data_IF_868062105962
#
_entry.id   IF_868062105962
#
_cell.length_a   1.000
_cell.length_b   1.000
_cell.length_c   1.000
_cell.angle_alpha   90.00
_cell.angle_beta   90.00
_cell.angle_gamma   90.00
#
_symmetry.space_group_name_H-M   'P 1'
#
loop_
_entity.id
_entity.type
_entity.pdbx_description
1 polymer ?
#
# COMPACT_ATOMS: atom_id res chain seq x y z
N UNK A 1 -15.55 -8.17 -20.85
CA UNK A 1 -17.29 -7.76 -19.93
C UNK A 1 -17.60 -8.74 -19.38
N UNK A 2 -17.62 -8.81 -17.99
CA UNK A 2 -17.74 -9.50 -17.15
C UNK A 2 -19.32 -8.90 -16.88
N UNK A 3 -20.23 -9.16 -17.11
CA UNK A 3 -22.10 -8.88 -16.92
C UNK A 3 -22.20 -10.20 -15.44
N UNK A 4 -21.47 -9.22 -14.29
CA UNK A 4 -22.34 -9.46 -13.33
C UNK A 4 -23.19 -8.56 -12.50
N UNK A 5 -24.21 -7.48 -12.61
CA UNK A 5 -24.23 -6.54 -12.34
C UNK A 5 -24.46 -6.57 -10.93
N UNK A 6 -23.87 -6.79 -10.05
CA UNK A 6 -24.38 -6.87 -8.08
C UNK A 6 -23.15 -5.74 -8.06
N UNK A 7 -23.76 -4.31 -7.94
CA UNK A 7 -23.14 -3.17 -7.41
C UNK A 7 -22.90 -3.83 -6.12
N UNK A 8 -20.89 -3.95 -6.17
CA UNK A 8 -20.84 -4.52 -4.50
C UNK A 8 -20.54 -3.47 -3.83
N UNK A 9 -21.00 -4.16 -2.48
CA UNK A 9 -21.30 -3.68 -1.48
C UNK A 9 -20.18 -3.12 -0.58
N UNK A 10 -20.48 -1.45 -0.24
CA UNK A 10 -19.44 -0.94 0.45
C UNK A 10 -19.64 -1.39 1.88
N UNK A 11 -18.36 -0.84 2.85
CA UNK A 11 -18.32 -1.40 3.94
C UNK A 11 -18.34 -0.02 4.76
N UNK A 12 -17.60 -0.26 5.89
CA UNK A 12 -17.08 1.09 6.96
C UNK A 12 -16.14 0.74 7.35
N UNK A 13 -15.32 1.91 7.38
CA UNK A 13 -13.62 1.58 8.04
C UNK A 13 -13.63 1.26 9.41
N UNK A 14 -12.66 0.96 9.97
CA UNK A 14 -12.20 0.88 11.32
C UNK A 14 -12.27 2.31 12.10
N UNK A 15 -12.26 3.59 11.15
CA UNK A 15 -12.37 4.79 12.29
C UNK A 15 -13.81 5.36 12.15
N UNK A 16 -14.80 4.67 11.26
CA UNK A 16 -15.68 4.74 11.57
C UNK A 16 -16.76 3.89 12.70
N UNK A 17 -16.53 2.66 12.68
CA UNK A 17 -16.53 1.79 13.87
C UNK A 17 -16.23 2.65 15.71
N UNK A 18 -14.79 2.58 14.98
CA UNK A 18 -14.33 3.32 16.46
C UNK A 18 -14.54 4.91 16.61
N UNK A 19 -15.57 5.63 16.07
CA UNK A 19 -16.18 6.72 15.95
C UNK A 19 -18.18 6.25 16.51
N UNK A 20 -18.33 5.40 16.13
CA UNK A 20 -20.02 4.96 16.55
C UNK A 20 -19.65 4.20 17.91
N UNK A 21 -18.84 3.21 18.21
CA UNK A 21 -18.16 2.63 19.56
C UNK A 21 -17.77 4.02 20.38
N UNK A 22 -17.46 4.86 20.40
CA UNK A 22 -17.18 6.11 20.98
C UNK A 22 -18.12 6.84 21.08
N UNK A 23 -19.31 6.96 20.03
CA UNK A 23 -20.24 8.28 20.54
C UNK A 23 -21.33 7.04 21.34
N UNK A 24 -21.22 5.83 21.40
CA UNK A 24 -22.29 5.41 22.18
C UNK A 24 -21.56 5.02 23.56
N UNK A 25 -20.79 5.01 23.70
CA UNK A 25 -19.79 5.02 25.31
C UNK A 25 -19.94 6.26 25.95
N UNK A 26 -19.37 7.58 24.66
CA UNK A 26 -19.48 8.39 25.65
C UNK A 26 -20.93 9.02 26.22
N UNK A 27 -22.03 8.69 25.37
CA UNK A 27 -23.44 9.00 25.92
C UNK A 27 -23.71 8.26 26.81
N UNK A 28 -23.77 7.16 27.14
CA UNK A 28 -23.94 6.19 28.21
C UNK A 28 -23.41 6.38 29.11
N UNK A 29 -22.16 7.15 29.34
CA UNK A 29 -20.94 7.67 30.14
C UNK A 29 -22.17 9.13 31.01
N UNK A 30 -22.83 9.61 30.19
CA UNK A 30 -22.95 11.09 30.22
C UNK A 30 -24.49 10.95 31.03
N UNK A 31 -25.43 10.43 30.13
CA UNK A 31 -26.77 10.04 30.64
C UNK A 31 -26.89 8.40 30.94
N UNK A 32 -26.17 8.01 31.60
CA UNK A 32 -26.64 5.97 31.97
C UNK A 32 -26.99 5.46 30.41
N UNK A 33 -27.03 5.86 29.88
CA UNK A 33 -27.94 4.86 28.45
C UNK A 33 -26.73 4.80 26.93
N UNK A 34 -27.08 3.77 26.63
CA UNK A 34 -26.50 3.26 24.63
C UNK A 34 -27.57 3.54 24.30
N UNK A 35 -27.09 4.58 23.50
CA UNK A 35 -28.03 5.01 22.22
C UNK A 35 -28.49 3.86 20.83
N UNK A 36 -29.62 3.13 20.69
CA UNK A 36 -29.81 2.91 19.50
C UNK A 36 -30.78 2.72 18.57
N UNK A 37 -30.56 2.83 17.26
CA UNK A 37 -28.84 3.10 16.46
C UNK A 37 -28.00 4.21 16.93
N UNK A 38 -27.27 3.90 16.28
CA UNK A 38 -25.95 4.94 16.38
C UNK A 38 -25.51 5.47 15.33
N UNK A 39 -25.65 6.62 14.70
CA UNK A 39 -25.27 7.65 14.24
C UNK A 39 -24.21 8.56 14.16
N UNK A 40 -23.32 8.32 12.71
CA UNK A 40 -21.90 9.02 13.01
C UNK A 40 -22.19 9.98 11.79
N UNK A 41 -21.35 10.86 11.98
CA UNK A 41 -20.98 12.11 10.78
C UNK A 41 -19.77 11.33 10.08
N UNK A 42 -20.11 10.92 8.38
CA UNK A 42 -18.88 10.95 8.07
C UNK A 42 -18.12 11.92 7.05
N UNK A 43 -16.77 11.94 6.93
CA UNK A 43 -16.15 13.06 5.99
C UNK A 43 -16.67 13.55 4.92
N UNK A 44 -17.74 13.05 4.79
CA UNK A 44 -18.74 13.50 3.52
C UNK A 44 -19.85 14.38 4.05
N UNK A 45 -20.12 14.72 5.23
CA UNK A 45 -21.74 15.01 6.07
C UNK A 45 -22.66 13.36 6.01
N UNK A 46 -22.40 12.68 5.31
CA UNK A 46 -23.37 11.20 5.19
C UNK A 46 -23.09 11.42 6.70
N UNK A 47 -24.63 10.18 7.22
CA UNK A 47 -25.18 9.72 8.47
C UNK A 47 -24.90 8.64 9.00
N UNK A 48 -24.22 7.17 8.55
CA UNK A 48 -25.01 6.23 9.13
C UNK A 48 -24.93 5.35 10.56
N UNK A 49 -25.91 4.56 10.63
CA UNK A 49 -26.19 3.80 11.37
C UNK A 49 -25.91 2.94 11.91
N UNK A 50 -25.34 2.34 12.98
CA UNK A 50 -24.52 0.93 13.67
C UNK A 50 -25.42 0.56 14.99
N UNK A 51 -25.20 -0.89 14.89
CA UNK A 51 -25.68 -1.11 15.52
C UNK A 51 -24.36 -1.84 16.59
N UNK A 52 -24.77 -1.61 18.00
CA UNK A 52 -23.56 -2.27 19.23
C UNK A 52 -23.77 -3.57 19.65
N UNK A 53 -22.18 -4.00 19.34
CA UNK A 53 -22.19 -5.35 19.41
C UNK A 53 -21.97 -5.98 20.76
N UNK A 54 -21.55 -4.67 21.55
CA UNK A 54 -21.00 -4.77 22.98
C UNK A 54 -21.42 -3.57 23.77
N UNK A 55 -21.72 -3.50 25.18
CA UNK A 55 -22.36 -2.50 25.76
C UNK A 55 -21.80 -2.45 27.75
N UNK A 56 -21.17 -2.21 27.63
CA UNK A 56 -20.85 -2.00 29.65
C UNK A 56 -20.44 -0.88 29.85
N UNK A 57 -20.78 -0.92 31.42
CA UNK A 57 -21.18 0.96 32.13
C UNK A 57 -20.12 0.17 33.45
N UNK A 58 -19.02 0.72 33.79
CA UNK A 58 -18.85 0.74 35.13
C UNK A 58 -18.35 1.68 35.79
N UNK A 59 -17.73 1.76 37.13
CA UNK A 59 -17.80 3.04 38.31
C UNK A 59 -17.83 4.35 37.41
N UNK A 60 -16.91 4.57 36.89
CA UNK A 60 -16.12 5.48 35.74
C UNK A 60 -15.54 5.21 34.75
N UNK A 61 -16.57 4.39 33.67
CA UNK A 61 -16.74 4.42 32.47
C UNK A 61 -17.57 3.85 32.05
N UNK A 62 -17.69 4.09 30.20
CA UNK A 62 -18.75 3.08 29.64
C UNK A 62 -17.77 2.47 28.12
N UNK A 63 -17.89 1.83 27.41
CA UNK A 63 -17.53 0.66 26.99
C UNK A 63 -18.49 0.43 25.80
N UNK A 64 -18.28 0.50 24.63
CA UNK A 64 -19.51 0.12 23.59
C UNK A 64 -18.63 -0.90 22.41
N UNK A 65 -19.15 -1.10 21.87
CA UNK A 65 -18.16 -2.55 20.40
C UNK A 65 -19.16 -2.02 18.92
N UNK A 66 -18.57 -2.05 18.24
CA UNK A 66 -18.68 -2.19 16.78
C UNK A 66 -18.20 -3.31 16.12
N UNK A 67 -19.32 -4.09 15.32
CA UNK A 67 -18.58 -5.25 14.57
C UNK A 67 -18.12 -4.45 13.55
N UNK A 68 -16.90 -4.35 12.33
CA UNK A 68 -16.86 -4.19 11.08
C UNK A 68 -17.04 -5.08 9.95
N UNK A 69 -18.12 -4.10 9.55
CA UNK A 69 -18.62 -4.50 8.18
C UNK A 69 -17.59 -3.51 6.61
N UNK A 70 -16.69 -4.76 6.00
CA UNK A 70 -15.86 -4.29 5.29
C UNK A 70 -16.89 -4.05 3.59
N UNK A 71 -18.09 -4.57 3.37
CA UNK A 71 -18.86 -4.86 2.55
C UNK A 71 -18.08 -6.27 1.35
N UNK A 72 -18.09 -5.83 0.33
CA UNK A 72 -17.25 -7.36 -0.68
C UNK A 72 -15.75 -6.99 -0.49
N UNK A 73 -15.21 -5.89 0.11
CA UNK A 73 -13.97 -6.32 -0.07
C UNK A 73 -13.47 -7.22 0.83
N UNK A 74 -12.27 -7.27 0.09
CA UNK A 74 -11.37 -8.42 1.18
C UNK A 74 -10.55 -8.42 2.34
N UNK A 75 -11.04 -7.24 2.94
CA UNK A 75 -10.31 -6.76 4.69
C UNK A 75 -10.10 -8.08 5.08
N UNK A 76 -8.55 -7.74 5.89
CA UNK A 76 -8.74 -8.30 6.90
C UNK A 76 -9.34 -7.82 8.37
N UNK A 77 -9.49 -6.70 8.33
CA UNK A 77 -10.49 -6.32 9.76
C UNK A 77 -11.86 -6.63 9.38
N UNK A 78 -12.48 -7.04 8.41
CA UNK A 78 -13.86 -7.45 8.58
C UNK A 78 -14.34 -8.50 9.42
N UNK A 79 -15.64 -8.07 9.96
CA UNK A 79 -15.69 -9.11 11.31
C UNK A 79 -14.98 -8.46 12.77
N UNK A 80 -13.88 -7.60 12.28
CA UNK A 80 -13.33 -7.18 13.95
C UNK A 80 -14.15 -6.59 14.80
N UNK A 81 -14.20 -6.74 16.18
CA UNK A 81 -14.93 -6.05 17.13
C UNK A 81 -13.81 -4.55 17.30
N UNK A 82 -14.36 -3.87 17.15
CA UNK A 82 -13.57 -2.27 17.60
C UNK A 82 -14.41 -1.79 18.96
N UNK A 83 -13.53 -1.62 19.81
CA UNK A 83 -14.19 -1.52 21.15
C UNK A 83 -13.66 0.13 21.13
N UNK A 84 -14.56 0.86 22.17
CA UNK A 84 -14.06 1.70 22.49
C UNK A 84 -14.80 2.13 24.42
N UNK A 85 -13.56 2.37 24.79
CA UNK A 85 -13.44 2.49 26.49
C UNK A 85 -13.47 4.19 26.38
N UNK A 86 -14.66 4.86 27.49
CA UNK A 86 -14.49 6.10 27.17
C UNK A 86 -14.74 6.40 29.04
N UNK A 87 -13.52 7.35 29.20
CA UNK A 87 -13.56 7.77 30.50
C UNK A 87 -13.44 9.42 30.65
N UNK A 88 -13.87 9.61 31.92
CA UNK A 88 -14.18 11.48 32.09
C UNK A 88 -12.38 11.71 32.22
N UNK A 89 -12.23 12.85 31.57
CA UNK A 89 -10.58 13.43 31.70
C UNK A 89 -10.58 14.14 32.67
N UNK A 90 -8.99 14.83 32.87
CA UNK A 90 -8.89 15.88 33.99
C UNK A 90 -9.13 16.85 33.09
N UNK A 91 -9.83 18.15 33.84
CA UNK A 91 -10.18 19.44 33.43
C UNK A 91 -8.90 20.32 32.59
N UNK A 92 -9.46 20.56 31.29
CA UNK A 92 -8.94 20.58 30.30
C UNK A 92 -7.81 20.23 29.51
N UNK A 93 -7.94 18.52 29.57
CA UNK A 93 -7.16 17.72 29.16
C UNK A 93 -7.45 17.68 27.53
N UNK A 94 -8.77 18.77 27.38
CA UNK A 94 -9.40 17.77 26.01
C UNK A 94 -9.83 16.56 25.49
N UNK A 95 -9.71 15.70 24.68
CA UNK A 95 -9.72 13.87 24.22
C UNK A 95 -8.84 13.89 24.01
N UNK A 96 -8.35 12.77 24.83
CA UNK A 96 -7.13 11.95 25.17
C UNK A 96 -7.02 10.62 24.48
N UNK A 97 -6.45 10.01 23.32
CA UNK A 97 -6.29 8.72 22.70
C UNK A 97 -5.35 7.71 23.41
N UNK A 98 -5.79 6.94 23.60
CA UNK A 98 -5.40 5.55 24.07
C UNK A 98 -5.46 4.24 23.17
N UNK A 99 -4.29 3.39 23.19
CA UNK A 99 -3.95 2.25 22.45
C UNK A 99 -4.73 1.30 23.39
N UNK A 100 -5.71 0.41 23.10
CA UNK A 100 -5.73 -0.48 24.44
C UNK A 100 -5.47 -1.54 23.50
N UNK A 101 -6.25 -2.95 23.92
CA UNK A 101 -5.55 -4.28 23.00
C UNK A 101 -5.61 -4.65 21.86
N UNK A 102 -4.92 -5.00 20.98
CA UNK A 102 -4.81 -5.03 19.70
C UNK A 102 -4.95 -3.92 18.33
N UNK A 103 -5.17 -2.90 19.33
CA UNK A 103 -4.60 -1.55 18.94
C UNK A 103 -3.29 -1.27 18.64
N UNK A 104 -2.58 -1.13 17.36
CA UNK A 104 -0.70 -0.88 16.91
C UNK A 104 -0.24 0.65 18.00
N UNK A 105 0.62 1.07 17.75
CA UNK A 105 1.42 1.71 18.78
C UNK A 105 2.76 1.98 17.41
N UNK A 106 2.57 3.78 17.03
CA UNK A 106 3.71 3.88 16.18
C UNK A 106 5.15 4.33 16.98
N UNK A 107 6.32 3.20 16.00
CA UNK A 107 7.46 3.06 16.32
C UNK A 107 8.65 3.70 15.64
N UNK A 108 7.91 4.06 14.23
CA UNK A 108 9.47 4.82 13.72
C UNK A 108 8.12 6.34 13.04
N UNK A 109 9.12 7.20 12.62
CA UNK A 109 8.62 8.40 12.25
C UNK A 109 7.91 8.13 10.72
N UNK A 110 6.98 9.06 9.90
CA UNK A 110 6.99 9.55 9.20
C UNK A 110 5.68 8.58 8.78
N UNK A 111 5.25 8.37 9.53
CA UNK A 111 3.76 8.35 9.56
C UNK A 111 2.54 9.90 10.00
N UNK A 112 1.45 10.03 9.85
CA UNK A 112 0.90 11.52 10.27
C UNK A 112 1.26 11.48 11.46
N UNK A 113 1.16 9.98 12.33
CA UNK A 113 1.30 10.53 13.72
C UNK A 113 3.07 10.37 14.26
N UNK A 114 3.41 10.64 15.08
CA UNK A 114 4.60 10.84 16.07
C UNK A 114 4.74 9.52 16.73
N UNK A 115 6.11 8.82 16.51
CA UNK A 115 6.57 8.01 17.64
C UNK A 115 6.16 8.12 19.06
N UNK A 116 5.40 7.10 19.28
CA UNK A 116 4.73 6.98 21.17
C UNK A 116 2.84 7.39 20.88
N UNK A 117 2.80 7.35 19.59
CA UNK A 117 1.18 7.75 19.71
C UNK A 117 0.30 6.22 19.75
N UNK A 118 -0.53 6.21 19.58
CA UNK A 118 -1.68 5.15 18.98
C UNK A 118 -1.86 5.70 17.89
N UNK A 119 -1.93 4.45 16.93
CA UNK A 119 -2.31 3.85 15.80
C UNK A 119 -3.29 4.58 15.19
N UNK A 120 -4.17 5.28 15.98
CA UNK A 120 -5.62 5.99 15.40
C UNK A 120 -4.80 7.36 14.74
N UNK A 121 -5.33 6.92 13.16
CA UNK A 121 -5.14 8.32 12.26
C UNK A 121 -5.65 9.83 12.47
N UNK A 122 -5.65 10.50 11.84
CA UNK A 122 -5.93 12.13 12.15
C UNK A 122 -7.55 11.85 11.81
N UNK A 123 -8.01 11.25 10.40
CA UNK A 123 -9.57 11.41 10.54
C UNK A 123 -10.06 10.68 11.54
N UNK A 124 -9.85 9.36 11.47
CA UNK A 124 -10.53 8.94 12.56
C UNK A 124 -10.92 9.65 14.17
N UNK A 125 -9.70 10.28 14.36
CA UNK A 125 -9.50 11.17 15.50
C UNK A 125 -10.54 12.28 15.50
N UNK A 126 -10.96 12.77 13.84
CA UNK A 126 -11.21 13.85 13.63
C UNK A 126 -13.17 13.45 13.85
N UNK A 127 -13.30 12.49 13.85
CA UNK A 127 -14.29 11.53 13.56
C UNK A 127 -15.23 10.91 15.02
N UNK A 128 -13.96 10.30 15.99
CA UNK A 128 -14.12 10.34 17.14
C UNK A 128 -14.32 11.66 18.12
N UNK A 129 -13.59 13.37 18.03
CA UNK A 129 -13.94 14.08 18.59
C UNK A 129 -15.50 15.06 17.78
N UNK A 130 -15.61 14.70 16.70
CA UNK A 130 -17.28 15.01 16.31
C UNK A 130 -18.20 14.67 17.00
N UNK A 131 -18.11 13.17 16.91
CA UNK A 131 -19.06 11.94 17.59
C UNK A 131 -19.15 12.28 19.28
N UNK A 132 -18.18 12.90 19.99
CA UNK A 132 -18.33 13.45 21.59
C UNK A 132 -18.65 14.65 21.56
N UNK A 133 -18.61 15.66 20.65
CA UNK A 133 -19.17 16.68 20.85
C UNK A 133 -20.77 16.79 20.38
N UNK A 134 -21.12 16.22 19.64
CA UNK A 134 -22.42 15.73 19.44
C UNK A 134 -23.08 15.57 20.72
N UNK A 135 -23.11 14.77 21.64
CA UNK A 135 -23.16 13.93 22.96
C UNK A 135 -22.72 15.01 24.25
N UNK A 136 -21.74 15.52 24.30
CA UNK A 136 -21.32 16.33 25.20
C UNK A 136 -20.98 17.44 25.25
N UNK A 137 -21.30 18.34 23.94
CA UNK A 137 -21.34 19.37 23.72
C UNK A 137 -19.34 19.96 23.24
N UNK A 138 -19.35 21.38 24.13
CA UNK A 138 -18.28 22.23 24.15
C UNK A 138 -16.86 21.01 25.42
N UNK A 139 -18.06 20.74 26.29
CA UNK A 139 -17.56 19.74 27.56
C UNK A 139 -16.28 18.63 26.76
N UNK A 140 -14.98 18.63 26.51
CA UNK A 140 -13.99 18.03 25.25
C UNK A 140 -13.13 17.04 26.85
N UNK A 141 -13.34 17.37 27.89
CA UNK A 141 -12.38 16.53 28.78
C UNK A 141 -12.77 15.13 28.42
N UNK A 142 -11.91 14.36 28.01
CA UNK A 142 -12.49 12.89 27.85
C UNK A 142 -11.14 11.64 28.06
N UNK A 143 -11.18 10.95 28.41
CA UNK A 143 -9.86 9.30 27.60
C UNK A 143 -10.39 8.55 26.74
N UNK A 144 -10.05 8.45 25.76
CA UNK A 144 -10.81 7.44 24.60
C UNK A 144 -9.56 6.05 24.34
N UNK A 145 -9.87 5.30 25.21
CA UNK A 145 -9.34 3.98 24.71
C UNK A 145 -10.02 3.48 23.59
N UNK A 146 -9.79 3.26 22.51
CA UNK A 146 -9.71 1.97 21.47
C UNK A 146 -9.25 1.03 21.09
N UNK A 147 -9.31 -0.65 21.37
CA UNK A 147 -9.09 -1.68 21.19
C UNK A 147 -9.64 -2.33 20.30
N UNK A 148 -8.68 -3.35 19.91
CA UNK A 148 -9.61 -4.14 18.54
C UNK A 148 -9.30 -5.55 19.06
N UNK A 149 -10.47 -6.65 19.08
CA UNK A 149 -10.65 -8.07 19.55
C UNK A 149 -9.72 -8.72 18.37
N UNK A 150 -8.62 -10.06 18.98
CA UNK A 150 -7.62 -10.62 18.13
C UNK A 150 -6.99 -9.29 17.00
N UNK A 151 -6.52 -7.94 17.46
CA UNK A 151 -5.94 -6.94 16.63
C UNK A 151 -4.67 -7.06 16.42
N UNK A 152 -3.94 -7.75 17.35
CA UNK A 152 -2.22 -8.03 16.76
C UNK A 152 -1.89 -9.23 16.10
N UNK A 153 -2.84 -10.34 16.38
CA UNK A 153 -3.29 -11.30 15.44
C UNK A 153 -3.28 -10.80 13.80
N UNK A 154 -4.43 -9.89 13.68
CA UNK A 154 -4.57 -9.37 12.58
C UNK A 154 -3.46 -8.82 11.94
N UNK A 155 -2.84 -7.80 12.72
CA UNK A 155 -1.82 -7.11 11.93
C UNK A 155 -0.59 -7.79 11.45
N UNK A 156 -0.50 -9.30 12.01
CA UNK A 156 0.46 -10.30 11.24
C UNK A 156 0.18 -9.94 9.75
N UNK A 157 -1.07 -10.01 9.46
CA UNK A 157 -1.03 -10.20 8.26
C UNK A 157 -1.65 -8.99 7.19
N UNK A 158 -0.89 -7.83 8.24
CA UNK A 158 -1.12 -6.07 7.39
C UNK A 158 0.55 -5.72 7.41
N UNK A 159 0.98 -4.91 6.36
CA UNK A 159 1.73 -3.81 6.69
C UNK A 159 1.98 -3.28 7.83
N UNK A 160 1.82 -3.23 8.69
CA UNK A 160 2.42 -2.08 9.85
C UNK A 160 3.37 -2.47 10.58
N UNK A 161 3.80 -4.22 10.87
CA UNK A 161 4.88 -4.06 11.04
C UNK A 161 5.81 -3.41 10.27
N UNK A 162 6.44 -3.59 9.14
CA UNK A 162 6.74 -2.58 8.24
C UNK A 162 6.81 -1.29 8.20
N UNK A 163 5.83 -0.40 8.77
CA UNK A 163 5.56 0.73 8.79
C UNK A 163 5.95 0.85 10.24
N UNK A 164 6.56 0.01 11.25
CA UNK A 164 6.31 0.60 12.70
C UNK A 164 5.38 0.38 13.24
N UNK A 165 4.75 -0.06 13.39
CA UNK A 165 3.11 0.14 14.18
C UNK A 165 3.36 -1.43 14.90
N UNK A 166 3.14 -1.18 16.03
CA UNK A 166 3.82 -2.99 16.75
C UNK A 166 2.61 -2.79 17.99
N UNK A 167 1.79 -4.46 18.14
CA UNK A 167 0.97 -4.51 19.20
C UNK A 167 -0.43 -4.29 18.52
N UNK A 168 -0.70 -4.17 17.65
CA UNK A 168 -1.99 -3.85 16.99
C UNK A 168 -2.07 -3.35 15.31
N UNK A 169 -3.62 -3.27 14.93
CA UNK A 169 -3.87 -2.88 13.53
C UNK A 169 -3.86 -1.49 13.97
N UNK A 170 -3.95 -0.47 12.53
CA UNK A 170 -4.18 0.49 12.87
C UNK A 170 -6.00 1.18 12.55
N UNK A 171 -6.41 2.21 13.50
CA UNK A 171 -7.42 2.69 13.20
C UNK A 171 -7.24 3.74 12.22
N UNK A 172 -8.23 3.45 11.00
CA UNK A 172 -7.97 4.24 9.84
C UNK A 172 -9.01 4.48 9.08
N UNK A 173 -9.08 5.57 8.33
CA UNK A 173 -10.13 5.60 7.02
C UNK A 173 -10.15 7.00 6.47
N UNK A 174 -9.99 7.52 5.15
CA UNK A 174 -10.12 8.97 4.93
C UNK A 174 -11.41 9.42 4.67
N UNK A 175 -12.32 8.26 4.06
CA UNK A 175 -14.00 8.91 4.07
C UNK A 175 -14.60 7.88 4.42
N UNK A 176 -14.51 7.26 5.71
CA UNK A 176 -15.32 6.42 6.40
C UNK A 176 -15.80 5.48 5.91
N UNK A 177 -15.21 5.52 4.53
CA UNK A 177 -16.56 4.09 3.45
C UNK A 177 -14.82 3.19 3.22
N UNK A 178 -15.04 1.98 3.40
CA UNK A 178 -14.00 0.73 2.61
C UNK A 178 -15.20 0.79 1.16
N UNK A 179 -14.47 0.96 -0.04
CA UNK A 179 -14.57 1.23 -1.39
C UNK A 179 -14.03 -0.73 -1.61
N UNK A 180 -15.06 -2.14 -1.92
CA UNK A 180 -14.12 -2.82 -2.57
C UNK A 180 -13.03 -2.83 -3.68
N UNK A 181 -11.76 -3.74 -3.58
CA UNK A 181 -10.50 -3.01 -4.52
C UNK A 181 -10.26 -2.49 -5.04
N UNK A 182 -10.42 -1.44 -3.82
CA UNK A 182 -10.46 0.06 -4.25
C UNK A 182 -8.98 0.28 -4.59
N UNK A 183 -8.03 0.45 -5.82
CA UNK A 183 -6.89 1.12 -5.63
C UNK A 183 -6.02 2.36 -4.76
N UNK A 184 -7.27 3.11 -4.32
CA UNK A 184 -6.61 4.42 -3.92
C UNK A 184 -6.03 3.85 -2.77
N UNK A 185 -6.25 2.87 -1.73
CA UNK A 185 -6.67 2.51 -0.55
C UNK A 185 -4.90 1.67 -0.90
N UNK A 186 -4.51 1.28 -1.67
CA UNK A 186 -3.67 0.13 -2.43
C UNK A 186 -2.29 1.60 -2.47
N UNK A 187 -2.94 2.57 -3.41
CA UNK A 187 -1.45 3.45 -3.87
C UNK A 187 -1.33 4.53 -2.23
N UNK A 188 -1.86 4.30 -1.21
CA UNK A 188 -1.95 5.16 -0.05
C UNK A 188 -1.09 4.09 1.13
N UNK A 189 -1.19 2.69 0.65
CA UNK A 189 -0.22 2.05 1.50
C UNK A 189 1.43 1.92 0.90
N UNK A 190 1.70 2.35 -0.37
CA UNK A 190 3.07 2.56 -1.23
C UNK A 190 3.33 4.31 -0.72
N UNK A 191 2.43 5.03 -0.74
CA UNK A 191 2.98 6.63 -0.11
C UNK A 191 3.95 5.93 1.50
N UNK A 192 2.69 5.38 2.38
CA UNK A 192 3.14 5.49 3.60
C UNK A 192 4.83 4.46 3.90
N UNK A 193 4.34 3.61 2.90
CA UNK A 193 6.21 2.73 3.02
C UNK A 193 7.23 4.05 2.48
N UNK A 194 6.92 4.63 1.45
CA UNK A 194 8.16 5.75 1.06
C UNK A 194 8.05 7.03 2.15
N UNK A 195 6.80 7.45 2.82
CA UNK A 195 6.83 8.48 3.53
C UNK A 195 8.07 7.30 5.24
N UNK A 196 7.73 6.83 5.60
CA UNK A 196 8.59 5.89 6.42
C UNK A 196 9.89 5.69 6.29
N UNK A 197 10.35 5.15 4.69
CA UNK A 197 11.47 4.95 4.29
C UNK A 197 12.26 5.98 4.64
N UNK A 198 11.87 7.51 3.72
CA UNK A 198 12.76 8.69 3.91
C UNK A 198 12.63 9.13 5.36
N UNK A 199 11.75 9.23 6.08
CA UNK A 199 12.13 9.63 7.66
C UNK A 199 12.67 8.84 8.73
N UNK A 200 12.98 7.74 8.22
CA UNK A 200 14.22 7.27 8.76
C UNK A 200 15.37 6.88 8.23
N UNK A 201 15.47 8.05 7.31
CA UNK A 201 17.21 8.07 6.32
C UNK A 201 17.30 7.03 5.73
N UNK A 202 16.16 6.41 4.83
CA UNK A 202 16.92 5.67 3.48
C UNK A 202 16.98 5.90 2.38
N UNK A 203 18.36 6.41 1.96
CA UNK A 203 18.04 7.30 0.50
C UNK A 203 18.06 6.18 -0.94
N UNK A 204 17.91 4.78 -0.26
CA UNK A 204 17.84 3.79 -1.51
C UNK A 204 15.92 3.18 -1.57
N UNK A 205 15.18 3.46 -1.84
CA UNK A 205 13.86 2.42 -2.05
C UNK A 205 13.81 1.55 -2.59
N UNK A 206 12.73 0.46 -2.72
CA UNK A 206 13.40 -1.02 -4.05
C UNK A 206 11.86 -0.88 -3.85
N UNK A 207 10.91 -0.60 -4.82
CA UNK A 207 9.59 -0.85 -5.40
C UNK A 207 9.46 -2.65 -6.22
N UNK A 208 9.01 -3.27 -5.65
CA UNK A 208 8.42 -4.67 -5.78
C UNK A 208 7.24 -5.12 -6.33
N UNK A 209 7.47 -6.10 -7.58
CA UNK A 209 5.92 -6.29 -8.11
C UNK A 209 5.48 -7.56 -7.08
N UNK A 210 6.11 -7.81 -6.44
CA UNK A 210 6.08 -8.82 -5.76
C UNK A 210 6.70 -9.92 -4.96
N UNK A 211 6.98 -10.61 -3.98
CA UNK A 211 7.57 -11.18 -2.60
C UNK A 211 8.52 -11.48 -3.08
N UNK A 212 8.93 -12.28 -4.73
CA UNK A 212 10.24 -12.65 -4.63
C UNK A 212 11.15 -11.92 -5.24
N UNK A 213 10.70 -11.22 -6.40
CA UNK A 213 11.36 -9.86 -6.44
C UNK A 213 11.75 -8.50 -5.43
N UNK A 214 11.20 -8.67 -4.63
CA UNK A 214 11.47 -8.15 -3.22
C UNK A 214 12.26 -8.42 -2.84
N UNK A 215 12.39 -10.19 -2.16
CA UNK A 215 13.67 -10.55 -1.39
C UNK A 215 14.94 -10.90 -2.55
N UNK A 216 14.80 -10.99 -3.76
CA UNK A 216 15.64 -11.36 -4.72
C UNK A 216 16.87 -9.76 -4.60
N UNK A 217 15.70 -8.62 -4.60
CA UNK A 217 16.46 -7.08 -5.11
C UNK A 217 16.96 -6.97 -3.88
N UNK A 218 16.10 -6.96 -2.48
CA UNK A 218 17.34 -6.97 -0.88
C UNK A 218 18.61 -7.32 -0.36
N UNK A 219 18.02 -8.77 -1.31
CA UNK A 219 19.46 -9.42 -1.03
C UNK A 219 20.65 -8.84 -1.62
N UNK A 220 20.16 -8.54 -2.95
CA UNK A 220 21.11 -8.20 -4.24
C UNK A 220 21.96 -6.69 -3.44
N UNK A 221 21.23 -6.22 -3.07
CA UNK A 221 21.26 -4.39 -2.30
C UNK A 221 21.85 -4.54 -0.96
N UNK A 222 21.30 -5.59 -0.03
CA UNK A 222 21.48 -5.53 1.02
C UNK A 222 20.50 -4.18 1.92
N UNK A 223 19.28 -4.30 1.47
CA UNK A 223 18.26 -3.16 1.58
C UNK A 223 18.22 -3.76 3.36
N UNK A 224 17.60 -2.21 4.13
CA UNK A 224 16.91 -2.93 4.87
C UNK A 224 15.31 -3.04 4.82
N UNK A 225 14.01 -3.61 5.85
CA UNK A 225 13.13 -3.52 5.40
C UNK A 225 12.15 -2.61 5.10
N UNK A 226 12.54 -1.44 5.81
CA UNK A 226 12.56 -0.04 5.62
C UNK A 226 12.54 0.44 4.60
N UNK A 227 13.16 0.09 3.31
CA UNK A 227 13.64 0.30 2.33
C UNK A 227 12.44 -0.36 1.06
N UNK A 228 11.96 -1.48 1.46
CA UNK A 228 10.91 -2.54 0.65
C UNK A 228 10.05 -1.96 0.09
N UNK A 229 9.22 -1.39 -0.85
CA UNK A 229 8.21 -0.67 -1.12
C UNK A 229 7.15 -1.92 -1.82
N UNK A 230 6.50 -2.70 -1.05
CA UNK A 230 5.35 -3.51 -2.02
C UNK A 230 4.39 -2.73 -2.69
N UNK A 231 4.90 -2.47 -3.72
CA UNK A 231 4.20 -1.53 -4.64
C UNK A 231 2.88 -2.17 -5.82
N UNK A 232 3.24 -3.73 -5.57
CA UNK A 232 2.15 -4.62 -6.33
C UNK A 232 2.13 -4.37 -7.60
N UNK A 233 1.13 -3.72 -9.00
CA UNK A 233 1.06 -3.55 -10.33
C UNK A 233 0.91 -1.56 -10.48
N UNK A 234 1.40 -1.49 -9.53
CA UNK A 234 1.06 0.28 -9.44
C UNK A 234 2.58 1.40 -9.48
N UNK A 235 3.43 1.02 -10.68
CA UNK A 235 4.69 1.69 -10.68
C UNK A 235 4.31 3.00 -10.70
N UNK A 236 3.89 3.26 -12.13
CA UNK A 236 3.29 5.05 -12.12
C UNK A 236 2.59 5.48 -10.81
N UNK A 237 1.70 4.66 -9.73
CA UNK A 237 1.54 5.66 -8.80
C UNK A 237 2.55 5.70 -7.73
N UNK A 238 3.80 4.87 -7.92
CA UNK A 238 5.07 4.60 -6.79
C UNK A 238 5.36 6.51 -7.41
N UNK A 239 6.15 6.03 -8.91
CA UNK A 239 7.11 7.11 -9.20
C UNK A 239 6.24 8.20 -9.65
N UNK A 240 5.10 8.69 -9.56
CA UNK A 240 4.26 9.92 -9.21
C UNK A 240 4.67 10.37 -7.74
N UNK A 241 4.35 9.24 -6.80
CA UNK A 241 4.45 9.29 -5.87
C UNK A 241 5.89 10.19 -5.09
N UNK A 242 7.17 9.81 -5.95
CA UNK A 242 8.50 10.21 -5.66
C UNK A 242 8.59 11.60 -5.79
N UNK A 243 8.05 11.58 -7.12
CA UNK A 243 8.02 13.64 -7.44
C UNK A 243 8.11 14.66 -6.61
N UNK A 244 6.72 14.44 -5.65
CA UNK A 244 6.90 15.20 -4.76
C UNK A 244 7.68 14.97 -3.63
N UNK A 245 8.45 13.67 -3.23
CA UNK A 245 8.92 13.32 -1.87
C UNK A 245 9.62 12.30 -2.65
N UNK A 246 11.09 13.08 -3.16
CA UNK A 246 12.53 12.29 -3.78
C UNK A 246 12.92 12.18 -2.28
N UNK A 247 13.80 10.79 -2.92
CA UNK A 247 14.71 9.59 -2.78
C UNK A 247 15.81 9.74 -3.66
N UNK A 248 17.22 9.34 -3.10
CA UNK A 248 18.50 9.47 -3.70
C UNK A 248 17.89 8.61 -4.74
N UNK A 249 18.00 7.27 -4.70
CA UNK A 249 17.79 6.10 -5.21
C UNK A 249 16.16 5.48 -5.60
N UNK A 250 15.97 5.03 -6.56
CA UNK A 250 14.85 4.59 -6.44
C UNK A 250 15.19 2.52 -7.54
N UNK A 251 14.76 1.49 -6.77
CA UNK A 251 14.83 0.51 -7.75
C UNK A 251 13.46 -0.10 -8.16
N UNK A 252 12.91 -0.52 -9.27
CA UNK A 252 12.36 -1.12 -9.87
C UNK A 252 12.48 -2.74 -10.03
N UNK A 253 12.20 -3.26 -8.96
CA UNK A 253 12.08 -4.61 -9.11
C UNK A 253 11.08 -5.29 -9.50
N UNK A 254 11.02 -6.41 -11.04
CA UNK A 254 10.42 -7.88 -10.79
C UNK A 254 10.13 -8.66 -11.67
N UNK A 255 9.17 -9.12 -11.88
CA UNK A 255 9.35 -10.71 -13.35
C UNK A 255 9.67 -10.40 -14.02
N UNK A 256 10.06 -11.55 -14.75
CA UNK A 256 10.18 -10.93 -16.48
C UNK A 256 8.87 -10.22 -17.15
N UNK A 257 7.72 -11.55 -16.92
CA UNK A 257 6.16 -10.90 -17.63
C UNK A 257 5.86 -9.24 -16.97
N UNK A 258 6.43 -9.13 -16.11
CA UNK A 258 5.68 -7.50 -15.66
C UNK A 258 6.87 -6.69 -15.85
N UNK A 259 8.13 -6.94 -16.19
CA UNK A 259 9.55 -5.76 -16.80
C UNK A 259 8.76 -5.81 -18.13
N UNK A 260 9.07 -6.97 -19.32
CA UNK A 260 8.17 -6.90 -19.95
C UNK A 260 7.32 -5.72 -20.43
N UNK A 261 6.21 -5.49 -19.41
CA UNK A 261 5.41 -5.25 -19.65
C UNK A 261 5.82 -3.58 -20.03
N UNK A 262 6.30 -3.54 -18.55
CA UNK A 262 6.98 -1.97 -18.52
C UNK A 262 7.89 -1.44 -19.91
N UNK A 263 8.55 -2.69 -20.44
CA UNK A 263 9.36 -2.48 -21.44
C UNK A 263 8.25 -1.40 -22.49
N UNK A 264 7.29 -2.12 -22.50
CA UNK A 264 6.33 -2.18 -23.72
C UNK A 264 5.59 -0.77 -23.31
N UNK A 265 5.93 0.42 -22.32
CA UNK A 265 5.28 1.44 -21.89
C UNK A 265 3.80 1.22 -21.01
N UNK A 266 4.00 0.22 -20.32
CA UNK A 266 2.65 -0.23 -19.11
C UNK A 266 3.16 0.45 -17.77
N UNK A 267 2.37 1.60 -17.17
CA UNK A 267 2.98 2.17 -15.78
C UNK A 267 1.87 1.41 -15.07
N UNK A 268 0.88 0.57 -15.20
CA UNK A 268 0.13 -0.44 -14.66
C UNK A 268 0.28 -1.81 -15.59
N UNK A 269 1.11 -2.61 -14.58
CA UNK A 269 1.23 -4.12 -15.03
C UNK A 269 0.15 -5.33 -14.61
N UNK A 270 -0.70 -4.90 -14.04
CA UNK A 270 -1.34 -5.63 -13.76
C UNK A 270 -2.47 -6.35 -15.05
N UNK A 271 -2.56 -7.86 -14.99
CA UNK A 271 -2.63 -8.77 -16.03
C UNK A 271 -3.99 -8.57 -17.16
N UNK A 272 -4.97 -7.63 -16.08
CA UNK A 272 -6.46 -6.93 -16.58
C UNK A 272 -6.04 -5.75 -17.33
N UNK A 273 -5.48 -4.99 -17.28
CA UNK A 273 -4.82 -3.62 -18.24
C UNK A 273 -3.88 -4.23 -19.65
N UNK A 274 -3.71 -5.42 -19.88
CA UNK A 274 -3.04 -5.66 -21.12
C UNK A 274 -1.89 -7.33 -20.85
N UNK A 275 -2.39 -7.58 -22.11
CA UNK A 275 -1.29 -8.77 -21.61
C UNK A 275 0.32 -8.32 -22.37
N UNK A 276 1.34 -9.03 -21.98
CA UNK A 276 2.74 -8.86 -22.55
C UNK A 276 2.55 -9.25 -24.09
N UNK A 277 3.08 -8.15 -24.91
CA UNK A 277 2.98 -8.63 -26.47
C UNK A 277 4.70 -9.26 -26.73
N UNK A 278 3.92 -10.53 -27.17
CA UNK A 278 5.05 -11.53 -27.80
C UNK A 278 6.04 -11.39 -29.40
N UNK A 279 5.01 -10.15 -29.90
CA UNK A 279 5.40 -9.69 -30.87
C UNK A 279 6.80 -8.84 -30.94
N UNK A 280 6.55 -7.59 -29.64
CA UNK A 280 7.19 -7.13 -29.37
C UNK A 280 8.32 -7.63 -28.82
N UNK A 281 7.98 -8.59 -27.91
CA UNK A 281 9.01 -9.34 -27.06
C UNK A 281 10.28 -10.02 -28.05
N UNK A 282 9.93 -10.80 -29.20
CA UNK A 282 10.62 -11.05 -30.64
C UNK A 282 11.03 -10.19 -31.12
N UNK A 283 11.06 -9.08 -31.13
CA UNK A 283 11.74 -7.77 -32.23
C UNK A 283 12.61 -7.40 -30.75
N UNK A 284 12.99 -7.32 -29.56
CA UNK A 284 13.51 -7.14 -28.75
C UNK A 284 14.93 -7.89 -28.12
N UNK A 285 14.31 -9.74 -28.72
CA UNK A 285 15.39 -11.02 -28.90
C UNK A 285 15.84 -10.39 -30.45
N UNK A 286 15.35 -9.91 -31.29
CA UNK A 286 16.63 -9.66 -32.45
C UNK A 286 17.11 -8.51 -31.94
N UNK A 287 17.07 -7.32 -31.34
CA UNK A 287 17.59 -6.32 -31.14
C UNK A 287 18.94 -7.05 -30.06
N UNK A 288 18.45 -7.80 -29.43
CA UNK A 288 19.60 -8.29 -28.53
C UNK A 288 20.73 -9.69 -29.24
N UNK A 289 20.67 -9.25 -30.50
CA UNK A 289 21.40 -10.53 -31.15
C UNK A 289 20.88 -11.58 -31.67
N UNK A 290 19.72 -11.88 -31.24
CA UNK A 290 18.55 -13.05 -32.13
C UNK A 290 18.64 -13.56 -32.99
N UNK A 291 18.59 -14.70 -33.65
CA UNK A 291 18.35 -14.94 -34.84
C UNK A 291 16.73 -15.01 -35.55
N UNK A 292 16.40 -15.16 -36.66
CA UNK A 292 14.67 -15.00 -37.02
C UNK A 292 13.94 -16.66 -36.67
N UNK A 293 14.96 -17.55 -36.33
CA UNK A 293 14.20 -18.63 -35.57
C UNK A 293 13.71 -18.60 -34.00
N UNK A 294 14.73 -17.68 -33.59
CA UNK A 294 14.39 -17.54 -32.17
C UNK A 294 13.22 -16.70 -32.06
N UNK A 295 13.27 -15.38 -33.03
CA UNK A 295 12.28 -14.39 -32.92
C UNK A 295 10.80 -15.04 -33.44
N UNK A 296 10.54 -16.29 -34.29
CA UNK A 296 9.81 -16.93 -34.61
C UNK A 296 9.16 -17.82 -33.36
N UNK A 297 10.46 -18.43 -32.45
CA UNK A 297 9.42 -19.36 -31.42
C UNK A 297 9.77 -18.64 -29.79
N UNK A 298 9.68 -17.35 -30.11
CA UNK A 298 9.39 -15.99 -29.38
C UNK A 298 8.12 -15.72 -29.22
N UNK A 299 7.35 -15.32 -30.53
CA UNK A 299 6.03 -15.14 -30.94
C UNK A 299 5.33 -16.65 -30.39
N UNK A 300 5.43 -17.53 -30.77
CA UNK A 300 4.68 -19.05 -30.79
C UNK A 300 4.41 -19.05 -29.03
N UNK A 301 5.52 -18.87 -28.26
CA UNK A 301 5.60 -19.12 -26.77
C UNK A 301 4.32 -18.32 -26.00
N UNK A 302 3.85 -19.73 -25.32
CA UNK A 302 2.48 -19.55 -24.48
C UNK A 302 2.47 -18.40 -23.23
N UNK A 303 4.02 -18.01 -22.70
CA UNK A 303 4.18 -17.25 -21.87
C UNK A 303 5.51 -16.59 -22.09
N UNK A 304 5.62 -15.40 -21.39
CA UNK A 304 6.71 -14.19 -21.41
C UNK A 304 8.07 -15.63 -20.54
N UNK A 305 7.71 -15.76 -19.61
CA UNK A 305 8.70 -17.15 -19.17
C UNK A 305 9.61 -17.68 -20.12
N UNK A 306 8.75 -18.38 -20.79
CA UNK A 306 8.91 -19.37 -21.86
C UNK A 306 9.82 -18.79 -23.08
N UNK A 307 9.53 -17.57 -22.71
CA UNK A 307 10.35 -16.66 -24.00
C UNK A 307 11.62 -16.28 -23.38
N UNK A 308 11.68 -15.93 -21.97
CA UNK A 308 12.96 -16.00 -21.37
C UNK A 308 14.17 -17.33 -21.78
N UNK A 309 13.27 -18.19 -21.15
CA UNK A 309 14.20 -19.67 -21.31
C UNK A 309 14.60 -20.41 -22.98
N UNK A 310 13.81 -19.67 -23.83
CA UNK A 310 14.16 -19.81 -25.46
C UNK A 310 15.69 -18.90 -25.45
N UNK A 311 15.44 -17.88 -24.93
CA UNK A 311 16.44 -16.66 -25.53
C UNK A 311 17.82 -17.24 -24.60
N UNK A 312 17.67 -17.60 -23.26
CA UNK A 312 18.71 -18.33 -22.79
C UNK A 312 19.25 -19.35 -23.06
N UNK A 313 18.57 -20.48 -23.85
CA UNK A 313 19.32 -21.53 -24.53
C UNK A 313 19.99 -21.30 -26.06
N UNK A 314 19.34 -19.97 -26.35
CA UNK A 314 20.29 -19.28 -27.59
C UNK A 314 21.15 -18.52 -27.15
N UNK A 315 21.37 -18.72 -25.84
CA UNK A 315 22.44 -17.37 -25.44
C UNK A 315 22.31 -16.38 -25.67
N UNK A 316 20.86 -15.69 -25.48
CA UNK A 316 20.63 -14.16 -25.80
C UNK A 316 20.54 -13.83 -24.49
N UNK A 317 20.59 -12.35 -24.35
CA UNK A 317 20.74 -11.66 -23.13
C UNK A 317 19.22 -10.49 -23.52
N UNK A 318 18.13 -11.52 -23.71
CA UNK A 318 17.02 -10.84 -23.62
C UNK A 318 16.65 -10.06 -22.48
N UNK A 319 16.54 -10.28 -21.10
CA UNK A 319 16.69 -9.74 -19.93
C UNK A 319 17.36 -8.12 -19.89
N UNK A 320 18.61 -8.22 -19.85
CA UNK A 320 19.28 -7.12 -20.47
C UNK A 320 18.59 -5.99 -21.33
N UNK A 321 18.04 -6.40 -22.58
CA UNK A 321 17.23 -5.56 -23.29
C UNK A 321 15.98 -4.61 -22.61
N UNK A 322 15.12 -5.98 -21.99
CA UNK A 322 14.17 -5.96 -21.84
C UNK A 322 14.00 -4.65 -20.16
N UNK A 323 15.43 -4.61 -19.47
CA UNK A 323 15.63 -4.12 -18.29
C UNK A 323 16.35 -2.32 -18.84
N UNK A 324 16.41 -2.26 -20.00
CA UNK A 324 16.97 -0.49 -20.41
C UNK A 324 15.66 -0.27 -20.95
N UNK A 325 14.92 -1.25 -21.37
CA UNK A 325 13.68 -0.34 -22.11
C UNK A 325 12.33 -0.01 -21.26
N UNK A 326 12.23 -1.21 -20.36
CA UNK A 326 11.72 -1.12 -19.07
C UNK A 326 11.80 0.28 -18.37
N UNK A 327 13.77 0.98 -18.02
CA UNK A 327 13.95 2.18 -17.70
C UNK A 327 13.71 3.43 -18.49
N UNK A 328 14.00 2.95 -19.76
CA UNK A 328 13.32 4.38 -20.21
C UNK A 328 11.96 4.89 -20.05
N UNK A 329 10.60 3.63 -20.20
CA UNK A 329 9.58 3.61 -19.67
C UNK A 329 9.53 4.26 -18.60
N UNK A 330 10.08 3.87 -17.20
CA UNK A 330 9.86 4.10 -15.70
C UNK A 330 11.05 5.78 -15.66
N UNK A 331 11.73 6.45 -16.37
CA UNK A 331 12.69 7.46 -16.65
C UNK A 331 11.39 8.32 -17.18
N UNK A 332 10.78 7.98 -18.28
CA UNK A 332 9.78 9.05 -18.65
C UNK A 332 8.69 9.47 -17.91
N UNK A 333 8.66 8.42 -16.91
CA UNK A 333 7.33 9.14 -15.80
C UNK A 333 8.08 9.58 -15.15
N UNK A 334 9.02 9.39 -14.12
CA UNK A 334 9.77 9.80 -13.31
C UNK A 334 10.38 11.29 -13.82
N UNK A 335 11.26 11.70 -14.69
CA UNK A 335 11.77 13.20 -15.20
C UNK A 335 12.35 13.73 -14.30
N UNK A 336 13.58 13.49 -12.97
CA UNK A 336 13.80 13.64 -12.07
C UNK A 336 15.12 13.71 -11.96
N UNK A 337 15.98 14.42 -11.81
CA UNK A 337 17.34 14.54 -12.58
C UNK A 337 18.03 14.55 -11.34
N UNK A 338 17.35 14.49 -9.94
CA UNK A 338 17.58 14.01 -8.69
C UNK A 338 17.76 12.28 -7.94
N UNK A 339 16.81 12.06 -8.59
CA UNK A 339 16.79 10.75 -8.47
C UNK A 339 17.63 9.71 -9.46
N UNK A 340 18.73 8.78 -9.08
CA UNK A 340 19.05 7.68 -9.96
C UNK A 340 17.85 6.60 -9.80
N UNK A 341 17.57 5.54 -10.96
CA UNK A 341 17.09 5.02 -11.24
C UNK A 341 17.72 3.16 -11.55
N UNK A 342 17.09 2.49 -11.14
CA UNK A 342 17.92 1.59 -12.10
C UNK A 342 16.44 0.00 -11.80
N UNK A 343 16.54 -0.97 -13.00
CA UNK A 343 15.52 -1.93 -12.91
C UNK A 343 16.30 -3.32 -12.91
N UNK A 344 15.82 -4.29 -11.96
CA UNK A 344 15.79 -5.42 -12.08
C UNK A 344 14.97 -6.58 -12.26
N UNK A 345 15.28 -7.31 -13.65
CA UNK A 345 14.26 -8.18 -13.76
C UNK A 345 14.98 -9.95 -12.99
N UNK A 346 13.93 -10.54 -12.33
CA UNK A 346 13.77 -11.67 -12.33
C UNK A 346 12.67 -12.66 -12.70
N UNK A 347 13.46 -14.27 -12.26
CA UNK A 347 12.52 -14.89 -12.78
C UNK A 347 11.72 -15.59 -11.75
N UNK A 348 10.45 -16.68 -11.78
CA UNK A 348 9.86 -17.18 -10.78
C UNK A 348 10.47 -17.48 -9.01
N UNK A 349 12.22 -17.96 -9.64
CA UNK A 349 12.98 -18.41 -8.71
C UNK A 349 13.89 -17.27 -8.02
N UNK A 350 13.69 -16.49 -8.38
CA UNK A 350 14.39 -14.87 -7.98
C UNK A 350 15.99 -14.85 -8.70
N UNK A 351 16.16 -15.39 -9.82
CA UNK A 351 17.33 -15.65 -10.41
C UNK A 351 17.52 -14.52 -11.10
N UNK A 352 18.53 -13.28 -11.09
CA UNK A 352 18.59 -11.99 -11.62
C UNK A 352 18.53 -12.35 -13.26
N UNK A 353 17.62 -12.32 -14.13
CA UNK A 353 17.85 -12.28 -15.87
C UNK A 353 18.20 -10.77 -16.53
N UNK A 354 18.19 -9.71 -16.02
CA UNK A 354 19.18 -8.54 -16.46
C UNK A 354 18.59 -7.46 -15.50
N UNK A 355 19.47 -6.30 -15.57
CA UNK A 355 19.42 -5.36 -14.96
C UNK A 355 20.14 -4.29 -15.80
N UNK A 356 20.07 -2.96 -15.16
CA UNK A 356 20.41 -1.25 -15.76
C UNK A 356 21.29 -1.19 -14.53
N UNK A 357 22.38 -0.45 -14.85
CA UNK A 357 23.05 0.19 -13.78
C UNK A 357 22.24 1.52 -13.66
N UNK A 358 22.61 1.75 -12.47
CA UNK A 358 22.20 3.31 -11.27
C UNK A 358 22.00 4.56 -12.17
N UNK A 359 21.02 4.95 -12.89
CA UNK A 359 21.28 6.69 -13.50
C UNK A 359 20.24 7.05 -13.42
N UNK A 360 20.62 8.57 -13.17
CA UNK A 360 19.61 9.92 -13.16
C UNK A 360 18.76 9.69 -14.06
N UNK A 361 17.26 9.44 -13.50
CA UNK A 361 16.72 9.47 -14.33
C UNK A 361 15.86 10.34 -15.71
N UNK A 362 16.80 11.70 -15.60
CA UNK A 362 16.77 12.02 -16.67
C UNK A 362 17.67 12.12 -17.92
N UNK A 363 18.58 11.41 -17.94
CA UNK A 363 19.60 11.06 -18.55
C UNK A 363 19.28 10.60 -19.78
N UNK A 364 19.69 10.68 -21.20
CA UNK A 364 19.26 9.44 -21.95
C UNK A 364 19.91 8.66 -21.89
N UNK A 365 19.50 7.28 -21.71
CA UNK A 365 19.45 5.94 -21.43
C UNK A 365 20.78 5.92 -22.71
N UNK A 366 22.14 5.38 -22.28
CA UNK A 366 23.05 4.49 -23.24
C UNK A 366 22.91 3.29 -23.32
N UNK A 367 22.35 2.93 -24.39
CA UNK A 367 21.87 1.89 -24.78
C UNK A 367 23.59 1.27 -24.82
N UNK A 368 23.46 -0.30 -24.76
CA UNK A 368 24.73 -0.89 -24.26
C UNK A 368 24.78 -1.57 -25.90
N UNK A 369 24.00 -1.38 -26.72
CA UNK A 369 23.45 -2.55 -28.11
C UNK A 369 23.38 -1.59 -29.01
N UNK A 370 23.73 -0.02 -28.80
CA UNK A 370 23.48 1.11 -30.06
C UNK A 370 24.60 0.90 -31.04
N UNK A 371 25.53 0.50 -30.25
CA UNK A 371 26.93 1.16 -31.49
C UNK A 371 28.00 -0.02 -32.03
N UNK A 372 27.24 -1.14 -32.23
CA UNK A 372 27.31 -2.16 -32.75
C UNK A 372 27.35 -2.10 -34.33
N UNK A 373 26.28 -1.17 -34.98
CA UNK A 373 25.46 -0.69 -36.51
C UNK A 373 26.00 0.52 -36.78
N UNK A 374 27.09 0.77 -36.16
CA UNK A 374 27.57 2.28 -37.13
C UNK A 374 28.79 1.70 -37.39
N UNK A 375 29.13 0.74 -37.89
CA UNK A 375 30.45 0.36 -38.56
C UNK A 375 29.96 -0.64 -39.61
N UNK A 376 29.38 -0.37 -40.80
CA UNK A 376 29.71 -1.20 -42.27
C UNK A 376 29.18 -0.14 -43.00
#
# INVERSE_FOLDING_TARGET
MDTDGKTLRRGWTTGTCAAAATKAACAALLTGEFPYPVEVELPSGARPAFSLAIEEKGDNFARAGVVKDAGDDPDVTHGALIESTVRRGQPGSGIIFKAGKGVGTITRPGLPLPPGEPAINPVPRKMIETAIREVAGESTDFEVEISVRDGEKLAEKTLNGRLGIVGGISILGTTGIVIPFSCSAWIHSIWRGIDVARATGCTHVLGATGNTSEKAGQALYDLPETALIDMGDFIGGMLKYLRSHPVERVTIAGGVAKMTKLAQGMLDVHSKKGLADLDALAALAREAGGNENLAIAIRQANMVAHAFELAESAKIDLGAVVAEKAWVTAAAALKMPAIALDILVFDRQGALKGRTASTPSHQPFASSFGDRNRRT
#
